data_IF_928777889443
#
_entry.id   IF_928777889443
#
_cell.length_a   1.000
_cell.length_b   1.000
_cell.length_c   1.000
_cell.angle_alpha   90.00
_cell.angle_beta   90.00
_cell.angle_gamma   90.00
#
_symmetry.space_group_name_H-M   'P 1'
#
loop_
_entity.id
_entity.type
_entity.pdbx_description
1 polymer ?
#
# COMPACT_ATOMS: atom_id res chain seq x y z
N UNK A 1 3.20 1.23 -25.12
CA UNK A 1 4.11 1.25 -25.41
C UNK A 1 5.19 0.01 -25.63
N UNK A 2 6.04 0.52 -26.44
CA UNK A 2 7.47 -0.53 -26.35
C UNK A 2 8.77 -0.01 -25.15
N UNK A 3 9.21 -1.32 -24.56
CA UNK A 3 10.28 -1.11 -24.13
C UNK A 3 11.42 -0.04 -24.59
N UNK A 4 11.11 -1.34 -25.93
CA UNK A 4 12.82 -0.67 -27.08
C UNK A 4 12.27 0.46 -27.85
N UNK A 5 12.27 1.67 -27.28
CA UNK A 5 11.92 2.83 -28.12
C UNK A 5 13.20 3.41 -28.38
N UNK A 6 13.75 3.97 -29.49
CA UNK A 6 15.07 4.31 -30.49
C UNK A 6 15.06 5.69 -29.84
N UNK A 7 14.15 6.39 -29.59
CA UNK A 7 13.89 7.70 -29.66
C UNK A 7 14.44 8.10 -27.79
N UNK A 8 14.15 6.92 -27.12
CA UNK A 8 13.65 7.31 -25.66
C UNK A 8 15.44 6.68 -25.08
N UNK A 9 15.72 7.32 -24.09
CA UNK A 9 16.85 6.73 -23.34
C UNK A 9 16.45 5.62 -22.57
N UNK A 10 17.27 4.22 -22.53
CA UNK A 10 16.70 3.25 -21.89
C UNK A 10 16.86 3.01 -20.40
N UNK A 11 18.06 3.90 -19.69
CA UNK A 11 17.90 4.79 -18.49
C UNK A 11 16.84 5.40 -17.74
N UNK A 12 17.03 6.53 -18.62
CA UNK A 12 16.02 8.05 -17.31
C UNK A 12 14.70 7.93 -18.54
N UNK A 13 14.72 7.49 -19.54
CA UNK A 13 13.41 7.44 -20.83
C UNK A 13 13.16 9.11 -21.33
N UNK A 14 14.59 9.54 -21.23
CA UNK A 14 14.47 11.66 -21.58
C UNK A 14 14.55 10.76 -22.99
N UNK A 15 13.97 12.07 -24.00
CA UNK A 15 14.43 11.98 -25.65
C UNK A 15 15.89 11.96 -25.99
N UNK A 16 15.97 10.80 -26.83
CA UNK A 16 17.43 10.66 -27.53
C UNK A 16 17.70 11.20 -28.95
N UNK A 17 18.41 11.94 -29.52
CA UNK A 17 18.60 12.86 -30.81
C UNK A 17 19.91 12.51 -31.29
N UNK A 18 20.43 10.94 -31.46
CA UNK A 18 21.85 10.41 -32.03
C UNK A 18 22.70 10.57 -31.71
N UNK A 19 22.66 10.95 -30.10
CA UNK A 19 23.90 11.72 -29.23
C UNK A 19 24.40 10.44 -28.70
N UNK A 20 25.76 10.16 -27.94
CA UNK A 20 26.41 9.32 -27.50
C UNK A 20 26.59 8.90 -26.26
N UNK A 21 25.91 10.23 -25.59
CA UNK A 21 25.71 10.40 -24.01
C UNK A 21 24.10 10.88 -23.96
N UNK A 22 23.22 10.46 -23.17
CA UNK A 22 21.82 11.34 -22.62
C UNK A 22 22.25 12.49 -22.05
N UNK A 23 21.51 13.88 -22.30
CA UNK A 23 22.09 14.89 -21.85
C UNK A 23 20.85 14.74 -20.42
N UNK A 24 20.05 14.00 -20.37
CA UNK A 24 19.13 13.99 -19.36
C UNK A 24 20.14 13.33 -17.76
N UNK A 25 20.46 11.99 -18.46
CA UNK A 25 20.91 11.40 -16.70
C UNK A 25 22.20 11.13 -17.25
N UNK A 26 23.06 11.45 -18.49
CA UNK A 26 24.54 10.80 -18.34
C UNK A 26 24.89 10.20 -18.92
N UNK A 27 24.15 8.68 -19.49
CA UNK A 27 24.60 7.76 -19.73
C UNK A 27 25.09 7.41 -21.33
N UNK A 28 26.53 6.70 -20.90
CA UNK A 28 26.87 6.42 -21.91
C UNK A 28 25.84 5.30 -22.88
N UNK A 29 25.18 5.56 -24.09
CA UNK A 29 24.72 5.32 -25.26
C UNK A 29 25.33 3.92 -26.19
N UNK A 30 27.07 4.60 -26.28
CA UNK A 30 27.65 3.73 -26.97
C UNK A 30 28.46 2.74 -26.26
N UNK A 31 28.02 2.33 -24.90
CA UNK A 31 28.89 1.40 -23.97
C UNK A 31 28.26 -0.17 -24.66
N UNK A 32 29.48 -0.87 -24.35
CA UNK A 32 28.32 -2.76 -24.57
C UNK A 32 27.49 -2.56 -23.43
N UNK A 33 27.57 -1.91 -21.88
CA UNK A 33 26.09 -2.25 -21.40
C UNK A 33 24.78 -1.76 -21.94
N UNK A 34 25.31 -0.26 -22.51
CA UNK A 34 24.13 -0.08 -23.43
C UNK A 34 23.21 -1.06 -24.46
N UNK A 35 24.23 -1.41 -25.10
CA UNK A 35 23.98 -2.61 -26.18
C UNK A 35 23.28 -3.71 -25.48
N UNK A 36 23.56 -4.19 -24.60
CA UNK A 36 23.13 -5.18 -23.52
C UNK A 36 21.51 -5.34 -22.70
N UNK A 37 21.91 -3.71 -22.30
CA UNK A 37 20.31 -3.26 -21.56
C UNK A 37 19.43 -3.57 -22.98
N UNK A 38 19.54 -2.65 -24.20
CA UNK A 38 19.31 -2.81 -25.29
C UNK A 38 18.50 -3.93 -26.24
N UNK A 39 19.41 -4.90 -25.69
CA UNK A 39 19.15 -6.56 -26.33
C UNK A 39 17.93 -7.05 -25.67
N UNK A 40 18.29 -6.67 -24.05
CA UNK A 40 16.99 -6.93 -23.29
C UNK A 40 15.77 -6.59 -23.14
N UNK A 41 15.62 -5.34 -23.59
CA UNK A 41 14.13 -4.42 -23.94
C UNK A 41 13.52 -4.68 -25.57
N UNK A 42 14.46 -5.12 -25.78
CA UNK A 42 14.17 -5.74 -27.37
C UNK A 42 13.10 -7.26 -26.88
N UNK A 43 14.26 -8.30 -26.00
CA UNK A 43 13.80 -9.67 -25.94
C UNK A 43 11.98 -9.11 -24.84
N UNK A 44 12.27 -8.44 -23.90
CA UNK A 44 11.10 -8.29 -23.30
C UNK A 44 9.69 -7.52 -23.94
N UNK A 45 9.70 -6.94 -25.32
CA UNK A 45 8.86 -6.38 -26.38
C UNK A 45 8.53 -7.85 -27.03
N UNK A 46 9.39 -8.93 -27.25
CA UNK A 46 8.90 -9.73 -28.21
C UNK A 46 8.00 -10.91 -27.05
N UNK A 47 8.29 -11.02 -25.51
CA UNK A 47 7.64 -11.46 -24.67
C UNK A 47 6.22 -11.22 -24.40
N UNK A 48 6.00 -9.91 -24.74
CA UNK A 48 4.80 -9.49 -24.59
C UNK A 48 3.95 -9.23 -25.64
N UNK A 49 4.35 -9.40 -26.86
CA UNK A 49 3.91 -9.23 -28.17
C UNK A 49 3.20 -11.21 -28.56
N UNK A 50 3.99 -12.11 -27.90
CA UNK A 50 4.18 -13.33 -28.08
C UNK A 50 2.76 -13.70 -26.67
N UNK A 51 3.02 -13.13 -25.79
CA UNK A 51 1.67 -12.95 -24.72
C UNK A 51 -0.17 -12.33 -25.37
N UNK A 52 0.29 -11.09 -26.07
CA UNK A 52 -0.89 -10.88 -26.67
C UNK A 52 -1.47 -11.46 -27.67
N UNK A 53 -0.65 -12.12 -28.59
CA UNK A 53 -1.15 -13.08 -29.45
C UNK A 53 -1.39 -14.54 -29.08
N UNK A 54 -1.49 -14.85 -27.90
CA UNK A 54 -2.11 -16.42 -27.34
C UNK A 54 -3.31 -15.76 -27.03
N UNK A 55 -3.99 -14.75 -26.26
CA UNK A 55 -4.95 -14.25 -25.89
C UNK A 55 -5.90 -13.58 -26.90
N UNK A 56 -5.65 -13.45 -28.27
CA UNK A 56 -6.10 -13.53 -29.50
C UNK A 56 -6.60 -14.81 -30.39
N UNK A 57 -5.73 -15.87 -29.61
CA UNK A 57 -6.19 -17.22 -30.29
C UNK A 57 -7.74 -17.75 -29.81
N UNK A 58 -8.88 -17.86 -31.28
CA UNK A 58 -9.73 -18.00 -30.60
C UNK A 58 -9.68 -19.26 -29.53
N UNK A 59 -10.46 -19.09 -28.27
CA UNK A 59 -10.98 -20.21 -27.49
C UNK A 59 -11.37 -21.40 -28.29
N UNK A 60 -11.55 -22.80 -28.03
CA UNK A 60 -12.73 -23.99 -28.41
C UNK A 60 -13.70 -23.72 -27.66
N UNK A 61 -14.51 -23.62 -28.21
CA UNK A 61 -16.19 -23.56 -27.60
C UNK A 61 -16.60 -24.54 -27.04
N UNK A 62 -17.05 -24.45 -25.23
CA UNK A 62 -17.23 -25.33 -24.81
C UNK A 62 -18.49 -25.14 -24.87
N UNK A 63 -18.94 -26.27 -25.71
CA UNK A 63 -20.57 -26.68 -26.17
C UNK A 63 -21.13 -27.57 -24.42
N UNK A 64 -22.44 -26.71 -24.29
CA UNK A 64 -23.60 -27.21 -23.66
C UNK A 64 -23.71 -27.07 -22.09
N UNK A 65 -24.36 -26.16 -21.51
CA UNK A 65 -24.92 -26.10 -20.21
C UNK A 65 -26.12 -26.94 -20.40
N UNK A 66 -26.32 -27.51 -19.08
CA UNK A 66 -27.53 -28.03 -18.87
C UNK A 66 -28.60 -27.57 -18.31
N UNK A 67 -29.80 -28.22 -18.49
CA UNK A 67 -30.74 -28.13 -18.61
C UNK A 67 -31.48 -27.96 -16.53
N UNK A 68 -32.02 -26.81 -16.08
CA UNK A 68 -32.57 -26.93 -15.23
C UNK A 68 -33.97 -25.97 -14.97
N UNK A 69 -35.49 -26.39 -15.04
CA UNK A 69 -35.56 -27.03 -14.12
C UNK A 69 -37.19 -26.34 -13.76
N UNK A 70 -38.32 -26.24 -14.06
CA UNK A 70 -39.43 -25.51 -13.89
C UNK A 70 -39.97 -25.88 -12.65
N UNK A 71 -40.53 -24.96 -11.46
CA UNK A 71 -41.16 -25.29 -10.70
C UNK A 71 -41.33 -23.95 -9.70
N UNK A 72 -42.59 -23.64 -8.94
CA UNK A 72 -43.98 -23.61 -8.83
C UNK A 72 -44.25 -22.25 -7.92
N UNK A 73 -45.38 -21.87 -7.92
CA UNK A 73 -45.78 -21.24 -7.34
C UNK A 73 -46.80 -21.35 -5.98
N UNK A 74 -47.42 -21.31 -4.74
CA UNK A 74 -48.69 -20.83 -4.17
C UNK A 74 -48.29 -19.70 -2.98
N UNK A 75 -49.11 -18.54 -3.14
CA UNK A 75 -50.08 -17.97 -2.07
C UNK A 75 -49.96 -18.11 -1.00
N UNK A 76 -49.73 -16.65 -0.22
CA UNK A 76 -50.50 -16.40 1.19
C UNK A 76 -51.21 -17.16 2.23
N UNK A 77 -50.75 -16.16 3.44
CA UNK A 77 -51.94 -15.71 4.35
C UNK A 77 -51.21 -14.87 5.17
N UNK A 78 -52.21 -13.62 5.47
CA UNK A 78 -52.02 -12.81 6.11
C UNK A 78 -52.17 -12.92 7.58
N UNK A 79 -50.89 -12.40 8.37
CA UNK A 79 -51.16 -12.03 10.41
C UNK A 79 -51.10 -10.96 10.46
N UNK A 80 -52.19 -10.79 11.48
CA UNK A 80 -52.11 -9.71 12.08
C UNK A 80 -51.73 -10.03 13.40
N UNK A 81 -50.49 -8.70 13.88
CA UNK A 81 -50.36 -8.76 15.26
C UNK A 81 -49.99 -7.22 15.51
N UNK A 82 -50.89 -7.44 16.71
CA UNK A 82 -51.21 -5.75 17.41
C UNK A 82 -50.18 -4.62 18.01
N UNK A 83 -50.42 -3.35 18.58
CA UNK A 83 -49.61 -2.58 18.19
C UNK A 83 -48.01 -2.74 19.29
N UNK A 84 -47.12 -2.50 19.08
CA UNK A 84 -46.09 -2.54 20.16
C UNK A 84 -46.18 -1.24 21.35
N UNK A 85 -45.69 -1.44 22.11
CA UNK A 85 -45.56 -0.09 23.20
C UNK A 85 -44.41 0.80 22.86
N UNK A 86 -44.82 1.96 23.11
CA UNK A 86 -43.71 2.93 22.47
C UNK A 86 -42.57 3.02 23.59
N UNK A 87 -41.70 2.42 23.40
CA UNK A 87 -40.22 2.88 24.01
C UNK A 87 -40.22 4.62 24.27
N UNK A 88 -39.69 4.62 25.70
CA UNK A 88 -39.47 5.85 26.05
C UNK A 88 -38.15 6.61 25.69
N UNK A 89 -38.13 7.70 24.88
CA UNK A 89 -37.32 8.61 24.26
C UNK A 89 -35.91 8.90 24.38
N UNK A 90 -34.92 7.97 24.62
CA UNK A 90 -33.97 7.87 24.70
C UNK A 90 -33.11 9.42 24.34
N UNK A 91 -32.90 10.20 25.30
CA UNK A 91 -31.86 12.00 24.90
C UNK A 91 -30.89 11.49 24.59
N UNK A 92 -30.88 11.21 22.97
CA UNK A 92 -29.69 11.52 22.12
C UNK A 92 -28.71 12.85 22.98
N UNK A 93 -27.36 12.20 23.26
CA UNK A 93 -26.32 13.08 23.51
C UNK A 93 -26.33 14.20 22.50
N UNK A 94 -26.62 15.57 22.42
CA UNK A 94 -26.16 16.42 21.33
C UNK A 94 -25.01 16.19 20.38
N UNK A 95 -24.92 15.71 19.39
CA UNK A 95 -23.89 15.78 18.63
C UNK A 95 -23.15 17.36 18.35
N UNK A 96 -21.53 17.18 19.21
CA UNK A 96 -20.61 18.21 19.02
C UNK A 96 -20.82 19.26 17.45
N UNK A 97 -20.97 20.22 17.97
CA UNK A 97 -21.67 20.98 16.55
C UNK A 97 -19.62 20.95 16.15
N UNK A 98 -19.48 20.94 15.18
CA UNK A 98 -18.16 21.53 14.87
C UNK A 98 -17.85 23.07 14.04
N UNK A 99 -17.81 23.93 14.94
CA UNK A 99 -17.56 25.16 14.70
C UNK A 99 -16.10 25.22 13.84
N UNK A 100 -16.34 25.65 12.34
CA UNK A 100 -15.36 26.14 11.32
C UNK A 100 -14.99 27.68 11.88
N UNK A 101 -13.98 27.86 12.51
CA UNK A 101 -13.36 29.02 13.28
C UNK A 101 -12.69 29.50 11.58
N UNK A 102 -12.79 30.87 11.46
CA UNK A 102 -11.63 31.09 10.18
C UNK A 102 -9.87 30.90 10.51
N UNK A 103 -9.80 30.83 11.45
CA UNK A 103 -8.67 29.89 12.00
C UNK A 103 -8.35 28.68 11.87
N UNK A 104 -9.37 27.45 11.78
CA UNK A 104 -9.10 26.58 11.09
C UNK A 104 -8.95 25.67 10.00
N UNK A 105 -9.77 27.36 8.76
CA UNK A 105 -9.64 27.00 7.67
C UNK A 105 -8.72 27.81 6.99
N UNK A 106 -8.03 28.87 8.02
CA UNK A 106 -6.28 29.22 7.20
C UNK A 106 -5.24 27.49 7.90
N UNK A 107 -5.37 27.41 9.17
CA UNK A 107 -4.89 26.03 9.08
C UNK A 107 -5.04 24.89 8.71
N UNK A 108 -6.19 24.76 8.00
CA UNK A 108 -6.29 23.81 7.22
C UNK A 108 -5.77 23.87 5.59
N UNK A 109 -5.58 24.97 4.75
CA UNK A 109 -5.22 25.44 3.80
C UNK A 109 -3.93 25.69 3.74
N UNK A 110 -3.00 25.94 5.19
CA UNK A 110 -1.86 26.05 5.19
C UNK A 110 -1.30 24.06 5.03
N UNK A 111 -1.69 23.79 5.93
CA UNK A 111 -1.66 22.02 5.87
C UNK A 111 -1.91 21.55 4.47
N UNK A 112 -2.98 21.95 3.62
CA UNK A 112 -3.49 21.63 2.27
C UNK A 112 -2.16 21.89 1.35
N UNK A 113 -1.39 23.08 1.46
CA UNK A 113 -0.25 23.26 1.04
C UNK A 113 0.76 23.25 1.17
N UNK A 114 1.13 22.75 2.34
CA UNK A 114 2.48 22.40 2.67
C UNK A 114 2.62 20.20 2.00
N UNK A 115 1.12 19.96 1.93
CA UNK A 115 1.28 18.67 1.64
C UNK A 115 1.55 18.65 -0.16
N UNK A 116 0.62 19.21 -0.49
CA UNK A 116 0.72 19.56 -2.20
C UNK A 116 2.43 19.82 -2.24
N UNK A 117 2.74 20.97 -1.80
CA UNK A 117 3.95 21.12 -2.29
C UNK A 117 4.90 20.15 -1.65
N UNK A 118 5.22 19.40 -0.68
CA UNK A 118 5.96 18.14 -0.71
C UNK A 118 5.72 16.95 -1.45
N UNK A 119 4.00 16.92 -1.94
CA UNK A 119 4.12 15.56 -3.54
C UNK A 119 4.64 15.68 -4.43
N UNK A 120 4.75 17.25 -4.66
CA UNK A 120 5.26 17.93 -6.09
C UNK A 120 7.06 17.87 -5.45
N UNK A 121 7.52 17.87 -4.70
CA UNK A 121 8.84 18.03 -4.53
C UNK A 121 8.97 16.18 -4.34
N UNK A 122 8.90 15.69 -3.66
CA UNK A 122 8.64 14.04 -3.53
C UNK A 122 8.98 13.61 -5.08
N UNK A 123 7.73 14.14 -6.18
CA UNK A 123 7.45 13.23 -7.18
C UNK A 123 8.86 14.15 -8.24
N UNK A 124 9.03 15.10 -8.00
CA UNK A 124 10.38 15.80 -9.11
C UNK A 124 11.79 15.55 -8.74
N UNK A 125 11.92 15.48 -7.45
CA UNK A 125 13.04 15.09 -7.05
C UNK A 125 13.70 12.95 -6.84
N UNK A 126 12.13 12.20 -7.23
CA UNK A 126 12.70 10.71 -7.22
C UNK A 126 13.40 10.41 -7.81
N UNK A 127 13.23 10.74 -9.17
CA UNK A 127 14.16 10.65 -10.32
C UNK A 127 16.05 10.62 -10.31
N UNK A 128 16.19 11.53 -9.49
CA UNK A 128 17.34 11.86 -8.80
C UNK A 128 17.59 11.56 -7.67
N UNK A 129 16.96 11.43 -6.94
CA UNK A 129 17.41 10.72 -5.98
C UNK A 129 17.59 9.50 -5.74
N UNK A 130 19.18 8.95 -5.47
CA UNK A 130 19.36 8.00 -5.15
C UNK A 130 18.67 6.75 -4.49
N UNK A 131 18.95 5.72 -3.93
CA UNK A 131 18.67 4.76 -3.11
C UNK A 131 18.77 5.45 -1.89
N UNK A 132 20.15 6.19 -1.33
CA UNK A 132 20.01 5.98 0.34
C UNK A 132 18.83 7.62 0.24
N UNK A 133 18.90 8.35 -0.71
CA UNK A 133 17.77 9.84 -0.60
C UNK A 133 16.48 9.03 -0.22
N UNK A 134 16.07 7.91 -1.13
CA UNK A 134 14.90 7.50 -1.17
C UNK A 134 14.41 6.97 0.54
N UNK A 135 14.87 5.98 0.65
CA UNK A 135 15.19 5.44 2.09
C UNK A 135 15.09 6.40 3.13
N UNK A 136 15.82 7.90 3.06
CA UNK A 136 15.81 8.86 4.27
C UNK A 136 14.45 9.48 3.87
N UNK A 137 13.97 9.28 3.00
CA UNK A 137 12.51 10.58 3.07
C UNK A 137 11.44 9.47 3.66
N UNK A 138 11.25 8.19 3.60
CA UNK A 138 10.15 7.20 3.88
C UNK A 138 10.73 7.05 5.19
N UNK A 139 11.27 7.17 5.94
CA UNK A 139 12.17 7.15 7.37
C UNK A 139 11.63 8.04 7.70
N UNK A 140 12.03 9.40 7.29
CA UNK A 140 11.65 10.36 7.86
C UNK A 140 10.27 10.62 7.86
N UNK A 141 10.02 10.38 6.86
CA UNK A 141 7.97 10.63 7.05
C UNK A 141 7.44 9.72 7.74
N UNK A 142 7.96 8.81 8.31
CA UNK A 142 7.76 7.27 9.19
C UNK A 142 7.86 7.99 10.81
N UNK A 143 8.96 8.84 11.18
CA UNK A 143 9.30 9.37 12.21
C UNK A 143 8.61 10.32 12.77
N UNK A 144 7.58 11.07 11.41
CA UNK A 144 6.21 12.44 11.71
C UNK A 144 5.20 11.42 12.11
N UNK A 145 5.07 10.42 11.33
CA UNK A 145 3.44 9.62 12.21
C UNK A 145 4.08 8.66 13.46
N UNK A 146 5.28 9.01 13.75
CA UNK A 146 5.67 8.05 15.09
C UNK A 146 5.60 9.45 15.92
N UNK A 147 5.87 10.68 15.59
CA UNK A 147 5.89 11.50 16.46
C UNK A 147 4.55 12.19 16.42
N UNK A 148 3.94 12.03 15.56
CA UNK A 148 1.93 12.37 16.09
C UNK A 148 1.60 11.36 16.66
N UNK A 149 1.55 10.11 16.15
CA UNK A 149 0.98 8.91 17.45
C UNK A 149 1.31 9.39 18.88
N UNK A 150 2.71 9.45 18.87
CA UNK A 150 3.31 10.34 20.31
C UNK A 150 2.53 11.21 21.18
N UNK A 151 1.96 12.12 20.18
CA UNK A 151 1.61 13.27 20.63
C UNK A 151 -0.23 12.63 20.92
N UNK A 152 -0.78 12.25 20.07
CA UNK A 152 -1.87 11.53 20.26
C UNK A 152 -2.08 10.76 21.57
N UNK A 153 -1.17 10.19 22.13
CA UNK A 153 -1.05 9.20 23.29
C UNK A 153 -1.16 10.57 24.09
N UNK A 154 -0.09 11.64 24.47
CA UNK A 154 -0.30 12.12 25.21
C UNK A 154 -1.36 12.68 25.41
N UNK A 155 -2.10 13.28 24.16
CA UNK A 155 -3.43 13.74 24.54
C UNK A 155 -4.42 12.94 24.58
N UNK A 156 -4.54 11.76 24.79
CA UNK A 156 -5.29 10.92 25.47
C UNK A 156 -6.71 10.54 24.40
N UNK A 157 -6.20 10.81 23.15
CA UNK A 157 -7.27 10.78 22.21
C UNK A 157 -7.18 9.16 21.44
N UNK A 158 -7.72 8.27 22.18
CA UNK A 158 -8.02 7.09 21.63
C UNK A 158 -7.72 7.06 19.92
N UNK A 159 -9.09 6.79 19.92
CA UNK A 159 -9.50 6.62 18.11
C UNK A 159 -8.23 7.14 17.46
N UNK A 160 -7.81 8.79 17.57
CA UNK A 160 -6.60 9.02 16.52
C UNK A 160 -5.32 8.27 16.99
N UNK A 161 -5.47 7.40 18.23
CA UNK A 161 -4.31 6.85 18.24
C UNK A 161 -3.84 5.49 18.06
N UNK A 162 -4.83 5.01 17.50
CA UNK A 162 -5.46 3.36 17.11
C UNK A 162 -5.01 3.79 15.43
N UNK A 163 -5.84 4.49 15.31
CA UNK A 163 -5.19 4.87 13.61
C UNK A 163 -4.27 5.40 13.31
N UNK A 164 -3.50 6.13 13.84
CA UNK A 164 -2.21 6.22 13.94
C UNK A 164 -0.94 5.41 14.35
N UNK A 165 -1.16 4.22 15.08
CA UNK A 165 -0.71 3.00 15.27
C UNK A 165 -0.52 2.14 13.88
N UNK A 166 -1.65 2.02 13.64
CA UNK A 166 -1.53 1.05 12.48
C UNK A 166 -0.39 2.41 11.39
N UNK A 167 -0.94 3.41 10.80
CA UNK A 167 -0.13 3.83 9.80
C UNK A 167 1.23 3.93 10.03
N UNK A 168 1.88 3.55 11.05
CA UNK A 168 2.90 3.55 11.87
C UNK A 168 3.64 2.08 11.60
N UNK A 169 2.59 1.44 12.09
CA UNK A 169 3.55 -0.56 11.56
C UNK A 169 3.57 -0.54 10.31
N UNK A 170 2.25 -0.11 9.42
CA UNK A 170 2.42 -0.52 7.78
C UNK A 170 3.31 0.64 7.57
N UNK A 171 3.96 1.60 7.76
CA UNK A 171 5.22 2.37 7.04
C UNK A 171 6.24 1.65 7.84
N UNK A 172 6.39 1.35 8.91
CA UNK A 172 7.84 0.49 8.92
C UNK A 172 7.95 -0.77 8.69
N UNK A 173 6.52 -1.12 8.47
CA UNK A 173 7.22 -2.65 7.02
C UNK A 173 6.98 -2.23 6.02
N UNK A 174 6.65 -1.35 5.32
CA UNK A 174 7.22 -1.06 4.16
C UNK A 174 9.31 -0.50 4.02
N UNK A 175 9.62 0.52 5.10
CA UNK A 175 10.62 0.27 5.28
C UNK A 175 11.40 -0.51 5.19
N UNK A 176 10.91 -1.54 6.21
CA UNK A 176 11.85 -2.54 6.15
C UNK A 176 12.19 -3.95 5.04
N UNK A 177 10.77 -4.19 4.14
CA UNK A 177 10.82 -4.56 2.64
C UNK A 177 11.67 -3.69 2.11
N UNK A 178 11.74 -2.73 1.79
CA UNK A 178 12.30 -1.76 1.30
C UNK A 178 13.74 -1.57 1.34
N UNK A 179 14.30 -1.96 2.50
CA UNK A 179 15.54 -2.40 2.68
C UNK A 179 16.12 -3.59 2.47
N UNK A 180 15.89 -4.72 2.73
CA UNK A 180 15.71 -5.97 2.25
C UNK A 180 16.07 -6.14 0.60
N UNK A 181 14.48 -5.67 -0.26
CA UNK A 181 15.08 -5.17 -1.66
C UNK A 181 16.24 -4.38 -1.91
N UNK A 182 16.56 -3.86 -1.36
CA UNK A 182 17.82 -3.07 -1.74
C UNK A 182 19.23 -3.40 -1.52
N UNK A 183 18.74 -4.76 -0.36
CA UNK A 183 20.35 -5.29 0.04
C UNK A 183 21.02 -4.29 1.14
N UNK A 184 20.37 -3.78 1.65
CA UNK A 184 20.82 -2.63 2.72
C UNK A 184 21.02 -3.70 3.60
N UNK A 185 22.81 -3.61 4.17
CA UNK A 185 23.07 -4.30 5.25
C UNK A 185 23.34 -5.57 4.90
N UNK A 186 24.18 -5.87 3.83
CA UNK A 186 23.51 -7.87 3.18
C UNK A 186 22.95 -8.90 3.38
N UNK A 187 21.41 -7.91 3.79
CA UNK A 187 20.46 -8.86 4.24
C UNK A 187 19.99 -9.56 2.35
N UNK A 188 20.97 -9.72 1.67
CA UNK A 188 20.28 -9.93 0.13
C UNK A 188 21.23 -11.80 0.10
N UNK A 189 22.02 -11.56 0.88
CA UNK A 189 22.70 -13.45 1.18
C UNK A 189 21.63 -14.21 1.89
N UNK A 190 20.44 -13.33 2.78
CA UNK A 190 19.24 -14.19 3.19
C UNK A 190 18.49 -14.52 2.49
N UNK A 191 17.82 -16.17 2.59
CA UNK A 191 16.83 -16.74 1.39
C UNK A 191 15.78 -15.71 1.70
N UNK A 192 14.71 -15.38 1.08
CA UNK A 192 14.35 -14.30 1.14
C UNK A 192 12.56 -13.97 1.98
N UNK A 193 12.52 -15.81 2.58
CA UNK A 193 11.38 -16.40 3.60
C UNK A 193 11.76 -15.48 5.18
N UNK A 194 12.61 -15.45 5.13
CA UNK A 194 13.56 -15.35 6.61
C UNK A 194 13.30 -13.85 6.93
N UNK A 195 13.53 -12.95 5.97
CA UNK A 195 13.00 -11.36 6.89
C UNK A 195 11.84 -11.45 6.96
N UNK A 196 10.61 -11.83 6.01
CA UNK A 196 9.66 -11.45 6.09
C UNK A 196 9.37 -11.93 7.35
N UNK A 197 9.21 -13.11 7.61
CA UNK A 197 9.18 -14.43 8.74
C UNK A 197 9.23 -13.51 10.03
N UNK A 198 10.00 -12.98 10.11
CA UNK A 198 11.17 -12.72 11.61
C UNK A 198 10.35 -11.54 11.61
N UNK A 199 10.07 -10.46 10.73
CA UNK A 199 9.38 -9.02 10.53
C UNK A 199 7.87 -9.33 11.04
N UNK A 200 7.38 -10.45 10.69
CA UNK A 200 5.94 -10.95 10.86
C UNK A 200 6.19 -11.50 12.35
N UNK A 201 6.89 -12.45 13.10
CA UNK A 201 6.84 -12.33 14.58
C UNK A 201 7.54 -10.99 15.31
N UNK A 202 8.50 -10.45 15.00
CA UNK A 202 8.74 -8.96 15.61
C UNK A 202 7.12 -8.44 15.78
N UNK A 203 6.36 -8.01 14.77
CA UNK A 203 5.13 -7.41 14.55
C UNK A 203 4.59 -7.82 15.66
N UNK A 204 4.05 -9.51 15.86
CA UNK A 204 3.31 -10.10 16.66
C UNK A 204 3.84 -10.10 17.78
N UNK A 205 5.15 -9.90 18.40
CA UNK A 205 5.43 -9.99 19.35
C UNK A 205 5.40 -8.48 20.28
N UNK A 206 6.06 -7.75 19.40
CA UNK A 206 5.79 -5.93 19.92
C UNK A 206 4.04 -5.71 20.40
N UNK A 207 3.18 -6.56 19.46
CA UNK A 207 1.40 -6.61 19.57
C UNK A 207 1.41 -7.15 21.08
N UNK A 208 1.84 -8.33 21.21
CA UNK A 208 1.82 -9.50 22.44
C UNK A 208 2.24 -8.48 23.58
N UNK A 209 3.32 -7.80 23.54
CA UNK A 209 4.26 -7.13 24.52
C UNK A 209 3.24 -6.05 25.05
N UNK A 210 2.62 -4.97 24.08
CA UNK A 210 1.99 -4.10 24.08
C UNK A 210 0.48 -4.14 25.03
N UNK A 211 0.05 -5.62 24.73
CA UNK A 211 -1.02 -6.35 25.25
C UNK A 211 -1.26 -5.38 26.86
N UNK A 212 -0.48 -6.16 27.55
CA UNK A 212 -0.71 -5.84 29.03
C UNK A 212 -0.58 -4.69 29.47
N UNK A 213 0.21 -3.76 28.69
CA UNK A 213 0.22 -2.44 28.78
C UNK A 213 -0.93 -1.59 28.84
N UNK A 214 -1.58 -1.86 27.40
CA UNK A 214 -2.57 -1.51 27.00
C UNK A 214 -3.78 -1.75 28.09
N UNK A 215 -3.97 -3.22 28.64
CA UNK A 215 -5.00 -3.15 29.30
C UNK A 215 -4.63 -2.55 30.70
N UNK A 216 -3.95 -1.99 31.69
CA UNK A 216 -3.06 -1.24 32.56
C UNK A 216 -3.86 0.09 32.59
N UNK A 217 -4.00 0.83 31.87
CA UNK A 217 -3.98 2.29 31.63
C UNK A 217 -4.84 2.36 31.45
N UNK A 218 -5.99 1.76 29.92
CA UNK A 218 -7.29 1.97 29.53
C UNK A 218 -8.31 0.81 29.92
N UNK A 219 -8.07 -0.22 30.63
CA UNK A 219 -9.03 -1.02 31.13
C UNK A 219 -9.94 -1.79 29.89
N UNK A 220 -9.68 -1.52 28.81
CA UNK A 220 -10.61 -2.65 27.68
C UNK A 220 -9.41 -3.00 26.87
N UNK A 221 -9.89 -4.77 26.18
CA UNK A 221 -9.12 -5.41 25.58
C UNK A 221 -8.83 -4.91 24.23
N UNK A 222 -8.06 -4.24 23.16
CA UNK A 222 -8.52 -3.59 22.30
C UNK A 222 -8.26 -4.64 21.12
N UNK A 223 -9.55 -5.92 20.97
CA UNK A 223 -9.12 -7.46 20.44
C UNK A 223 -9.43 -7.15 18.76
N UNK A 224 -10.12 -6.30 18.29
CA UNK A 224 -10.54 -6.32 16.68
C UNK A 224 -9.73 -5.67 16.16
N UNK A 225 -8.65 -5.06 16.64
CA UNK A 225 -7.84 -4.35 15.50
C UNK A 225 -6.39 -4.41 15.50
N UNK A 226 -6.09 -5.62 16.47
CA UNK A 226 -4.61 -6.48 16.18
C UNK A 226 -4.48 -7.62 15.75
N UNK A 227 -5.88 -8.11 16.07
CA UNK A 227 -6.22 -9.83 14.80
C UNK A 227 -6.24 -9.15 13.22
N UNK A 228 -7.29 -8.40 13.13
CA UNK A 228 -7.20 -7.53 11.84
C UNK A 228 -5.63 -7.65 11.03
N UNK A 229 -4.79 -7.03 11.55
CA UNK A 229 -2.84 -6.24 11.15
C UNK A 229 -2.50 -7.88 10.79
N UNK A 230 -2.62 -8.40 11.87
CA UNK A 230 -1.82 -9.89 11.76
C UNK A 230 -2.16 -10.67 10.76
N UNK A 231 -3.21 -11.00 10.32
CA UNK A 231 -4.00 -12.36 9.46
C UNK A 231 -3.60 -11.16 7.94
N UNK A 232 -4.00 -9.52 7.79
CA UNK A 232 -3.93 -8.84 6.77
C UNK A 232 -2.53 -9.03 5.90
N UNK A 233 -1.23 -9.07 7.21
CA UNK A 233 0.08 -9.11 7.06
C UNK A 233 0.51 -10.05 6.82
N UNK A 234 0.31 -11.41 6.99
CA UNK A 234 0.32 -12.99 6.69
C UNK A 234 -0.33 -13.35 5.50
N UNK A 235 -1.71 -12.61 4.93
CA UNK A 235 -1.88 -12.51 3.55
C UNK A 235 -1.40 -12.00 2.45
N UNK A 236 -0.71 -10.93 2.57
CA UNK A 236 -0.13 -10.05 2.01
C UNK A 236 1.60 -10.67 1.71
N UNK A 237 2.09 -11.28 2.93
CA UNK A 237 3.29 -12.61 2.84
C UNK A 237 3.09 -13.31 1.76
N UNK A 238 2.39 -13.80 1.85
CA UNK A 238 1.63 -15.43 1.53
C UNK A 238 1.63 -14.81 -0.31
N UNK A 239 0.71 -14.12 -0.05
CA UNK A 239 0.25 -13.05 -1.75
C UNK A 239 1.86 -13.04 -2.29
N UNK A 240 2.81 -12.40 -2.25
CA UNK A 240 3.94 -12.36 -2.43
C UNK A 240 4.72 -13.36 -2.55
N UNK A 241 4.49 -14.15 -1.75
CA UNK A 241 5.56 -15.38 -1.71
C UNK A 241 5.02 -16.34 -3.22
N UNK A 242 3.73 -16.60 -3.23
CA UNK A 242 3.59 -17.11 -4.37
C UNK A 242 3.25 -16.84 -5.45
N UNK A 243 3.43 -15.37 -5.70
CA UNK A 243 3.73 -14.71 -6.96
C UNK A 243 4.84 -14.76 -7.71
N UNK A 244 5.42 -15.43 -7.08
CA UNK A 244 7.09 -15.06 -7.41
C UNK A 244 7.96 -16.58 -7.89
N UNK A 245 6.99 -17.51 -7.32
CA UNK A 245 7.44 -19.12 -8.02
C UNK A 245 6.86 -19.50 -8.80
N UNK A 246 6.15 -18.92 -9.83
CA UNK A 246 4.95 -19.10 -10.69
C UNK A 246 5.60 -18.26 -12.08
#
# INVERSE_FOLDING_TARGET
MKYADPNCCPQCRGPIGGVTRCATCGFDLSSPAAQELWNLFIRADAVIDQARSSVMAPAPSPATAATLGTADEPAQAPVTSGPPPVPAAQVQPARPRMNFTPGSVLLGLGALSLVVAATIFVSLTWGSLGIAGRAAILLAITFAFGAGLWFALKRTLPATSEALAFVVLAMVSINVSAAVYEGLFSLDQVHWGYPVVTWALLIAGISYLVQPFSFREIGRRLYVVETGLGISSLAGAIGVSSFVWE
#
